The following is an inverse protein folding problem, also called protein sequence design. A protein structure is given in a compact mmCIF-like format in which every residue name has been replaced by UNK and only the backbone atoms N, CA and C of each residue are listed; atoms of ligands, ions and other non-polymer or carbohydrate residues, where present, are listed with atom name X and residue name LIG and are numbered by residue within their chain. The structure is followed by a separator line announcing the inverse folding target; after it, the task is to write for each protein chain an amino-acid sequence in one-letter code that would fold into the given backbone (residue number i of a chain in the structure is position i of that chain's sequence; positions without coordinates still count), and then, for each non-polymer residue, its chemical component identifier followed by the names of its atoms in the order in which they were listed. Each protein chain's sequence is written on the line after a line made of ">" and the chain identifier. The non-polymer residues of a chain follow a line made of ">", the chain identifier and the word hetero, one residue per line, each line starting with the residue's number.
data_IF_923443263562
#
_entry.id   IF_923443263562
#
_cell.length_a   1.000
_cell.length_b   1.000
_cell.length_c   1.000
_cell.angle_alpha   90.00
_cell.angle_beta   90.00
_cell.angle_gamma   90.00
#
_symmetry.space_group_name_H-M   'P 1'
#
loop_
_entity.id
_entity.type
_entity.pdbx_description
1 polymer ?
#
# COMPACT_ATOMS: atom_id res chain seq x y z
N UNK A 1 -12.83 45.88 27.95
CA UNK A 1 -11.31 45.62 27.73
C UNK A 1 -11.83 44.19 28.09
N UNK A 2 -11.95 42.81 27.36
CA UNK A 2 -12.14 41.47 28.62
C UNK A 2 -12.14 40.40 26.63
N UNK A 3 -10.82 40.11 26.07
CA UNK A 3 -10.66 39.09 25.28
C UNK A 3 -10.91 37.62 25.65
N UNK A 4 -12.11 37.42 24.83
CA UNK A 4 -12.40 35.63 24.73
C UNK A 4 -11.57 34.65 24.22
N UNK A 5 -10.62 34.32 24.53
CA UNK A 5 -9.88 33.19 24.25
C UNK A 5 -10.22 31.79 24.03
N UNK A 6 -10.66 31.23 23.16
CA UNK A 6 -11.93 29.91 23.12
C UNK A 6 -9.98 28.52 23.10
N UNK A 7 -10.33 28.21 24.35
CA UNK A 7 -9.21 26.91 24.73
C UNK A 7 -10.14 25.72 23.50
N UNK A 8 -9.00 25.23 22.67
CA UNK A 8 -9.27 23.69 22.40
C UNK A 8 -8.82 23.45 23.21
N UNK A 9 -9.43 22.16 23.93
CA UNK A 9 -9.90 21.35 24.44
C UNK A 9 -9.18 20.09 23.53
N UNK A 10 -7.72 19.46 23.86
CA UNK A 10 -6.87 18.37 23.06
C UNK A 10 -7.61 17.59 24.21
N UNK A 11 -8.58 16.46 23.50
CA UNK A 11 -8.69 14.98 23.68
C UNK A 11 -7.81 14.34 24.31
N UNK A 12 -8.53 13.22 25.54
CA UNK A 12 -7.18 13.13 26.15
C UNK A 12 -6.61 12.18 25.27
N UNK A 13 -5.28 11.64 24.83
CA UNK A 13 -4.85 10.93 24.42
C UNK A 13 -4.42 9.52 25.12
N UNK A 14 -5.02 8.22 24.48
CA UNK A 14 -5.81 7.26 24.93
C UNK A 14 -4.63 6.69 25.57
N UNK A 15 -4.51 7.04 26.71
CA UNK A 15 -3.11 6.16 27.85
C UNK A 15 -3.43 4.32 27.44
N UNK A 16 -2.43 4.30 27.15
CA UNK A 16 -2.40 2.13 26.92
C UNK A 16 -3.24 1.62 28.28
N UNK A 17 -4.41 0.96 27.53
CA UNK A 17 -5.34 0.23 28.32
C UNK A 17 -4.84 -0.89 28.65
N UNK A 18 -4.51 -1.14 30.47
CA UNK A 18 -4.18 -1.77 31.19
C UNK A 18 -5.11 -3.08 31.17
N UNK A 19 -5.08 -3.91 29.87
CA UNK A 19 -6.00 -4.85 30.06
C UNK A 19 -5.12 -6.29 29.91
N UNK A 20 -5.87 -7.70 29.89
CA UNK A 20 -5.06 -8.27 30.08
C UNK A 20 -4.68 -8.47 29.28
N UNK A 21 -4.32 -8.30 28.05
CA UNK A 21 -3.31 -8.09 26.56
C UNK A 21 -1.81 -7.73 27.50
N UNK A 22 -1.96 -6.90 28.11
CA UNK A 22 -0.29 -6.65 28.49
C UNK A 22 0.57 -7.31 29.70
N UNK A 23 -0.55 -8.41 30.16
CA UNK A 23 0.09 -9.33 31.30
C UNK A 23 0.36 -10.83 30.66
N UNK A 24 0.11 -10.82 29.18
CA UNK A 24 0.65 -12.11 28.52
C UNK A 24 1.63 -11.42 28.20
N UNK A 25 3.02 -12.17 28.43
CA UNK A 25 4.13 -12.43 27.75
C UNK A 25 4.35 -13.18 26.71
N UNK A 26 4.63 -12.48 25.60
CA UNK A 26 5.33 -13.36 24.13
C UNK A 26 6.79 -13.64 24.41
N UNK A 27 6.78 -14.97 23.84
CA UNK A 27 7.82 -15.66 23.29
C UNK A 27 7.93 -16.47 22.42
N UNK A 28 7.63 -16.44 20.98
CA UNK A 28 7.33 -17.32 19.70
C UNK A 28 8.63 -17.65 18.95
N UNK A 29 9.11 -18.51 19.12
CA UNK A 29 10.00 -18.66 17.67
C UNK A 29 9.22 -19.25 16.94
N UNK A 30 9.16 -18.31 15.17
CA UNK A 30 8.67 -19.44 14.03
C UNK A 30 10.38 -19.13 13.28
N UNK A 31 10.03 -20.72 12.92
CA UNK A 31 11.52 -21.17 12.19
C UNK A 31 10.82 -22.38 10.73
N UNK A 32 11.50 -21.62 9.81
CA UNK A 32 11.33 -22.52 8.88
C UNK A 32 11.97 -23.84 8.81
N UNK A 33 11.82 -24.91 8.81
CA UNK A 33 12.11 -26.15 8.73
C UNK A 33 13.10 -26.25 7.57
N UNK A 34 12.09 -26.32 6.60
CA UNK A 34 12.84 -26.47 4.97
C UNK A 34 12.09 -25.53 4.25
N UNK A 35 12.39 -25.10 3.57
CA UNK A 35 12.34 -24.30 2.11
C UNK A 35 10.97 -23.54 2.47
N UNK A 36 10.44 -22.57 2.85
CA UNK A 36 9.50 -21.88 3.05
C UNK A 36 9.07 -21.87 1.51
N UNK A 37 7.97 -21.91 1.47
CA UNK A 37 6.76 -22.38 0.74
C UNK A 37 5.37 -20.94 0.82
N UNK A 38 5.46 -20.04 0.81
CA UNK A 38 4.19 -18.73 0.74
C UNK A 38 3.03 -18.73 -0.05
N UNK A 39 2.49 -19.40 -0.16
CA UNK A 39 1.62 -18.65 -1.38
C UNK A 39 0.25 -18.43 -1.32
N UNK A 40 0.04 -17.43 -1.29
CA UNK A 40 -1.18 -16.36 -1.48
C UNK A 40 -1.94 -15.89 -2.11
N UNK A 41 -3.10 -15.15 -2.44
CA UNK A 41 -3.49 -14.90 -3.77
C UNK A 41 -2.44 -13.93 -4.45
N UNK A 42 -1.81 -13.19 -3.81
CA UNK A 42 -1.25 -12.16 -4.64
C UNK A 42 0.77 -11.89 -4.47
N UNK A 43 1.08 -13.29 -3.79
CA UNK A 43 2.45 -13.58 -3.76
C UNK A 43 2.52 -15.40 -3.51
N UNK A 44 3.88 -15.34 -4.18
CA UNK A 44 4.65 -16.76 -4.21
C UNK A 44 5.85 -17.04 -3.71
N UNK A 45 6.05 -16.92 -2.46
CA UNK A 45 7.96 -16.99 -1.70
C UNK A 45 8.32 -18.61 -1.43
N UNK A 46 9.47 -18.18 -1.78
CA UNK A 46 10.61 -19.57 -1.47
C UNK A 46 11.70 -18.78 -0.74
N UNK A 47 12.07 -19.85 0.34
CA UNK A 47 12.83 -19.30 1.30
C UNK A 47 13.33 -19.27 2.44
N UNK A 48 13.58 -18.87 3.52
CA UNK A 48 13.77 -19.55 5.07
C UNK A 48 13.08 -18.10 5.89
N UNK A 49 12.63 -18.62 6.92
CA UNK A 49 12.78 -17.63 8.04
C UNK A 49 13.27 -17.70 9.49
N UNK A 50 13.98 -17.08 10.39
CA UNK A 50 14.14 -17.17 11.61
C UNK A 50 13.82 -16.34 12.43
N UNK A 51 12.54 -16.05 12.76
CA UNK A 51 11.61 -15.16 13.28
C UNK A 51 11.42 -15.30 15.06
N UNK A 52 11.26 -14.53 15.88
CA UNK A 52 10.80 -14.42 17.31
C UNK A 52 10.04 -13.18 17.19
N UNK A 53 9.16 -13.70 18.24
CA UNK A 53 7.96 -12.60 18.84
C UNK A 53 7.61 -12.45 19.87
N UNK A 54 8.40 -11.69 20.37
CA UNK A 54 8.82 -10.86 21.54
C UNK A 54 7.94 -10.15 22.05
N UNK A 55 7.49 -9.57 23.48
CA UNK A 55 6.83 -8.15 24.36
C UNK A 55 5.30 -9.04 24.87
N UNK A 56 4.79 -8.02 25.03
CA UNK A 56 3.10 -8.87 25.04
C UNK A 56 2.30 -8.65 24.45
N UNK A 57 0.87 -9.12 24.69
CA UNK A 57 0.30 -9.71 23.28
C UNK A 57 -0.50 -8.30 23.40
N UNK A 58 -0.22 -7.29 24.16
CA UNK A 58 -0.69 -5.49 23.57
C UNK A 58 0.69 -4.61 22.20
N UNK A 59 2.04 -5.18 22.91
CA UNK A 59 2.63 -4.76 22.15
C UNK A 59 3.63 -5.75 21.54
N UNK A 60 3.39 -6.32 20.78
CA UNK A 60 4.49 -7.76 19.91
C UNK A 60 5.65 -6.65 19.36
N UNK A 61 6.49 -7.55 19.60
CA UNK A 61 8.08 -7.01 18.80
C UNK A 61 8.51 -8.28 18.40
N UNK A 62 8.85 -8.10 16.60
CA UNK A 62 8.85 -9.16 15.93
C UNK A 62 10.86 -8.53 15.94
N UNK A 63 11.62 -9.85 16.19
CA UNK A 63 13.05 -9.74 15.60
C UNK A 63 13.65 -11.16 15.27
N UNK A 64 14.68 -10.96 14.65
CA UNK A 64 15.41 -12.08 13.26
C UNK A 64 14.89 -11.72 11.75
N UNK A 65 15.38 -12.63 11.39
CA UNK A 65 15.42 -12.63 9.57
C UNK A 65 14.99 -13.19 9.01
N UNK A 66 14.26 -13.24 7.92
CA UNK A 66 13.98 -13.51 6.68
C UNK A 66 13.94 -13.35 5.30
N UNK A 67 15.14 -14.51 4.26
CA UNK A 67 15.39 -14.47 3.51
C UNK A 67 14.68 -15.47 2.24
N UNK A 68 14.56 -14.71 0.99
CA UNK A 68 14.03 -15.28 0.15
C UNK A 68 15.01 -15.43 -1.03
N UNK A 69 14.71 -16.53 -1.43
CA UNK A 69 15.36 -17.11 -2.97
C UNK A 69 15.07 -17.18 -3.88
N UNK A 70 13.62 -17.21 -4.20
CA UNK A 70 13.39 -17.36 -5.10
C UNK A 70 11.32 -16.27 -5.18
N UNK A 71 10.77 -16.10 -6.09
CA UNK A 71 9.48 -15.98 -5.92
C UNK A 71 8.81 -15.04 -7.22
N UNK A 72 7.25 -15.14 -6.85
CA UNK A 72 6.46 -13.87 -7.74
C UNK A 72 5.89 -13.19 -6.37
N UNK A 73 5.78 -12.03 -6.78
CA UNK A 73 4.54 -11.14 -6.48
C UNK A 73 3.81 -10.04 -7.53
N UNK A 74 2.30 -10.38 -6.90
CA UNK A 74 1.77 -9.81 -8.40
C UNK A 74 1.12 -8.46 -7.27
N UNK A 75 1.60 -7.29 -8.22
CA UNK A 75 1.34 -6.01 -8.13
C UNK A 75 0.78 -4.86 -8.80
N UNK A 76 -0.06 -4.31 -9.16
CA UNK A 76 -0.75 -3.47 -10.15
C UNK A 76 -1.15 -4.09 -11.53
N UNK A 77 -2.15 -5.75 -11.21
CA UNK A 77 -1.74 -7.00 -12.16
C UNK A 77 -0.50 -7.38 -13.66
N UNK A 78 0.55 -6.95 -12.48
CA UNK A 78 1.76 -6.78 -13.24
C UNK A 78 2.64 -8.30 -11.79
N UNK A 79 3.64 -9.27 -12.65
CA UNK A 79 4.12 -9.94 -12.11
C UNK A 79 5.28 -9.61 -11.98
N UNK A 80 6.35 -9.66 -10.53
CA UNK A 80 7.74 -9.19 -9.95
C UNK A 80 7.85 -10.43 -10.20
N UNK A 81 9.02 -11.07 -10.23
CA UNK A 81 9.91 -12.09 -10.05
C UNK A 81 10.90 -11.58 -8.46
N UNK A 82 10.94 -12.11 -7.73
CA UNK A 82 11.80 -12.25 -6.70
C UNK A 82 13.25 -12.89 -6.85
N UNK A 83 14.73 -12.43 -7.56
CA UNK A 83 16.04 -12.69 -7.44
C UNK A 83 16.53 -13.41 -6.39
N UNK A 84 16.04 -12.30 -5.22
CA UNK A 84 16.21 -12.35 -3.75
C UNK A 84 15.94 -10.95 -3.16
N UNK A 85 15.55 -11.89 -1.78
CA UNK A 85 15.18 -10.94 -1.06
C UNK A 85 16.01 -11.52 0.68
N UNK A 86 16.02 -10.14 1.60
CA UNK A 86 16.38 -9.97 2.54
C UNK A 86 15.45 -9.07 3.30
N UNK A 87 14.98 -9.54 4.81
CA UNK A 87 14.21 -8.91 5.85
C UNK A 87 14.76 -9.23 6.97
N UNK A 88 14.93 -7.98 7.98
CA UNK A 88 15.90 -8.40 8.96
C UNK A 88 14.93 -7.31 10.15
N UNK A 89 14.83 -7.69 11.12
CA UNK A 89 14.11 -7.26 12.47
C UNK A 89 15.32 -7.27 13.31
N UNK A 90 16.29 -6.11 13.35
CA UNK A 90 17.08 -5.72 14.44
C UNK A 90 16.94 -5.22 15.54
N UNK A 91 15.81 -4.47 15.51
CA UNK A 91 15.09 -4.07 17.13
C UNK A 91 14.18 -4.60 17.77
N UNK A 92 15.03 -5.18 19.46
CA UNK A 92 14.06 -5.59 19.98
C UNK A 92 13.02 -5.12 20.74
N UNK A 93 12.92 -3.39 20.70
CA UNK A 93 12.29 -2.42 21.36
C UNK A 93 10.63 -2.10 20.47
N UNK A 94 11.00 -2.34 19.03
CA UNK A 94 10.32 -2.17 17.73
C UNK A 94 10.25 -2.86 16.57
N UNK A 95 8.99 -3.25 16.00
CA UNK A 95 8.54 -4.04 14.53
C UNK A 95 9.33 -3.41 13.79
N UNK A 96 10.82 -2.93 13.20
CA UNK A 96 11.39 -1.92 12.23
C UNK A 96 11.74 -2.96 11.49
N UNK A 97 11.28 -3.57 10.13
CA UNK A 97 11.84 -4.18 8.82
C UNK A 97 12.83 -3.51 8.31
N UNK A 98 14.24 -3.88 8.04
CA UNK A 98 15.18 -3.48 7.12
C UNK A 98 14.99 -4.33 6.00
N UNK A 99 14.87 -3.33 4.59
CA UNK A 99 14.87 -4.84 3.70
C UNK A 99 15.59 -4.23 2.72
N UNK A 100 16.32 -5.23 1.77
CA UNK A 100 17.08 -5.65 0.89
C UNK A 100 16.67 -6.34 0.03
N UNK A 101 16.13 -6.12 -1.25
CA UNK A 101 15.43 -6.92 -2.55
C UNK A 101 15.52 -6.46 -3.57
N UNK A 102 16.02 -7.36 -4.31
CA UNK A 102 16.00 -7.43 -6.27
C UNK A 102 14.83 -8.12 -6.82
N UNK A 103 14.07 -7.44 -7.21
CA UNK A 103 12.87 -7.51 -8.39
C UNK A 103 13.26 -7.69 -9.72
N UNK A 104 12.43 -8.42 -10.59
CA UNK A 104 12.71 -8.45 -12.08
C UNK A 104 11.10 -8.38 -12.43
N UNK A 105 11.09 -7.59 -13.39
CA UNK A 105 9.86 -7.95 -14.27
C UNK A 105 9.79 -7.45 -15.35
N UNK A 106 8.83 -8.05 -16.37
CA UNK A 106 8.89 -7.98 -18.36
C UNK A 106 7.72 -6.92 -18.37
N UNK A 107 8.16 -5.46 -19.19
CA UNK A 107 6.79 -4.73 -19.22
C UNK A 107 7.28 -4.44 -21.03
N UNK A 108 6.24 -4.68 -21.39
CA UNK A 108 6.38 -4.64 -22.59
C UNK A 108 7.31 -5.58 -23.77
N UNK A 109 8.50 -4.92 -23.93
CA UNK A 109 10.16 -5.78 -24.62
C UNK A 109 10.87 -4.65 -23.02
N UNK A 110 10.47 -4.50 -22.51
CA UNK A 110 11.70 -3.96 -21.34
C UNK A 110 11.69 -5.01 -20.25
N UNK A 111 13.19 -5.54 -19.71
CA UNK A 111 13.46 -6.26 -18.52
C UNK A 111 13.66 -4.91 -17.38
N UNK A 112 13.03 -4.70 -16.15
CA UNK A 112 13.29 -4.25 -15.96
C UNK A 112 13.56 -4.61 -14.54
N UNK A 113 15.06 -4.24 -13.58
CA UNK A 113 15.64 -4.90 -12.47
C UNK A 113 15.36 -3.47 -11.39
N UNK A 114 14.68 -4.09 -10.24
CA UNK A 114 14.14 -3.10 -8.79
C UNK A 114 14.79 -3.61 -8.10
N UNK A 115 15.29 -2.53 -7.02
CA UNK A 115 16.35 -3.13 -6.15
C UNK A 115 15.67 -1.88 -4.94
N UNK A 116 15.30 -2.40 -3.71
CA UNK A 116 14.56 -1.84 -2.47
C UNK A 116 15.83 -1.92 -1.25
N UNK A 117 16.04 -0.91 -0.74
CA UNK A 117 17.10 -1.16 0.16
C UNK A 117 16.79 0.03 1.44
N UNK A 118 16.84 -0.60 3.14
CA UNK A 118 17.04 0.37 3.88
C UNK A 118 15.33 -0.13 4.67
N UNK A 119 15.17 0.74 5.39
CA UNK A 119 13.91 0.83 6.75
C UNK A 119 12.87 1.17 5.74
N UNK A 120 11.49 0.89 5.92
CA UNK A 120 10.48 1.57 5.57
C UNK A 120 10.46 2.59 5.32
N UNK A 121 10.25 3.34 6.36
CA UNK A 121 10.26 4.94 6.60
C UNK A 121 11.46 5.76 5.55
N UNK A 122 12.55 5.09 5.36
CA UNK A 122 13.91 5.64 4.69
C UNK A 122 14.21 4.56 3.41
N UNK A 123 13.23 3.82 2.68
CA UNK A 123 13.65 3.20 1.76
C UNK A 123 14.27 3.77 0.52
N UNK A 124 15.68 3.30 0.11
CA UNK A 124 16.09 3.87 -0.99
C UNK A 124 16.18 2.79 -2.16
N UNK A 125 15.74 3.06 -3.60
CA UNK A 125 14.72 2.68 -4.67
C UNK A 125 15.62 3.14 -6.07
N UNK A 126 16.15 1.74 -6.52
CA UNK A 126 16.35 2.23 -8.06
C UNK A 126 16.16 1.02 -9.10
N UNK A 127 16.50 1.76 -10.03
CA UNK A 127 15.66 1.24 -11.65
C UNK A 127 16.38 1.03 -12.03
N UNK A 128 16.29 -0.24 -12.92
CA UNK A 128 17.32 -0.11 -13.89
C UNK A 128 16.60 -0.85 -15.11
N UNK A 129 16.22 -0.67 -16.76
CA UNK A 129 16.03 -1.45 -17.52
C UNK A 129 17.07 -2.07 -18.77
N UNK A 130 16.50 -3.08 -19.14
CA UNK A 130 17.39 -3.61 -20.50
C UNK A 130 16.37 -3.71 -21.40
N UNK A 131 16.14 -2.82 -22.67
CA UNK A 131 17.27 -1.97 -22.78
C UNK A 131 17.43 -0.67 -22.06
N UNK A 132 18.48 0.27 -22.15
CA UNK A 132 18.58 1.18 -21.08
C UNK A 132 17.47 2.51 -21.38
N UNK A 133 16.71 3.06 -20.59
CA UNK A 133 15.82 3.64 -20.26
C UNK A 133 16.08 4.92 -19.23
N UNK A 134 15.95 6.21 -19.13
CA UNK A 134 15.83 7.02 -18.32
C UNK A 134 14.99 6.50 -17.34
N UNK A 135 15.53 6.70 -15.94
CA UNK A 135 14.69 6.53 -14.80
C UNK A 135 13.11 7.44 -14.87
N UNK A 136 12.36 8.32 -15.47
CA UNK A 136 11.01 8.66 -15.46
C UNK A 136 10.69 7.98 -16.20
N UNK A 137 11.08 7.01 -17.32
CA UNK A 137 10.55 6.43 -18.94
C UNK A 137 10.18 4.87 -17.59
N UNK A 138 11.43 4.36 -16.96
CA UNK A 138 10.90 3.30 -16.32
C UNK A 138 9.72 3.47 -15.17
N UNK A 139 9.64 4.55 -14.72
CA UNK A 139 8.63 4.81 -13.62
C UNK A 139 7.13 4.99 -14.54
N UNK A 140 7.13 5.65 -15.89
CA UNK A 140 5.94 5.46 -16.17
C UNK A 140 5.83 4.05 -17.18
N UNK A 141 6.41 3.65 -17.23
CA UNK A 141 6.77 2.20 -17.95
C UNK A 141 5.36 1.38 -16.78
N UNK A 142 5.88 1.29 -15.03
CA UNK A 142 5.53 0.36 -14.31
C UNK A 142 4.16 1.43 -13.78
N UNK A 143 3.73 2.56 -13.73
CA UNK A 143 2.81 3.42 -13.89
C UNK A 143 1.44 2.98 -14.93
N UNK A 144 1.97 3.02 -15.57
CA UNK A 144 0.62 3.73 -17.37
C UNK A 144 1.40 2.65 -18.17
N UNK A 145 2.16 1.53 -17.56
CA UNK A 145 2.66 0.66 -19.41
C UNK A 145 3.00 1.40 -20.12
N UNK A 146 3.63 2.39 -20.66
CA UNK A 146 4.44 3.10 -21.64
C UNK A 146 5.23 4.13 -21.16
N UNK A 147 6.23 4.33 -21.78
CA UNK A 147 7.38 5.12 -21.84
C UNK A 147 7.26 7.05 -22.17
N UNK A 148 7.44 7.56 -22.00
CA UNK A 148 7.57 9.42 -22.42
C UNK A 148 7.16 9.28 -23.59
N UNK A 149 8.33 8.50 -24.23
CA UNK A 149 8.46 8.89 -26.28
C UNK A 149 7.41 8.21 -26.73
N UNK A 150 7.01 7.09 -26.28
CA UNK A 150 5.41 6.66 -26.47
C UNK A 150 4.09 7.19 -26.18
N UNK A 151 4.39 8.05 -25.06
CA UNK A 151 3.12 8.89 -25.06
C UNK A 151 3.19 9.82 -25.93
N UNK A 152 3.92 10.28 -26.30
CA UNK A 152 4.35 11.49 -27.09
C UNK A 152 4.09 11.18 -28.46
N UNK A 153 4.48 9.97 -28.79
CA UNK A 153 4.35 9.03 -30.44
C UNK A 153 2.95 8.86 -30.82
N UNK A 154 1.79 8.90 -29.28
CA UNK A 154 0.74 8.49 -29.32
C UNK A 154 -0.24 9.79 -28.81
N UNK A 155 -0.56 10.96 -29.27
CA UNK A 155 -0.96 11.86 -28.51
C UNK A 155 -2.65 11.91 -28.39
N UNK A 156 -3.48 10.71 -28.25
CA UNK A 156 -4.88 10.88 -28.34
C UNK A 156 -5.30 10.72 -27.06
N UNK A 157 -4.37 10.35 -25.79
CA UNK A 157 -4.71 10.27 -24.37
C UNK A 157 -4.23 11.56 -23.48
N UNK A 158 -3.82 12.69 -23.80
CA UNK A 158 -3.73 13.58 -22.86
C UNK A 158 -4.98 14.15 -23.15
N UNK A 159 -5.43 14.83 -21.71
CA UNK A 159 -6.85 15.56 -21.45
C UNK A 159 -6.93 17.18 -22.43
N UNK A 160 -6.87 17.00 -23.63
CA UNK A 160 -6.79 18.43 -24.14
C UNK A 160 -8.12 19.45 -24.08
N UNK A 161 -8.32 19.03 -22.77
CA UNK A 161 -9.90 19.56 -22.27
C UNK A 161 -9.28 21.08 -21.69
N UNK A 162 -8.30 21.58 -21.27
CA UNK A 162 -7.64 22.77 -20.79
C UNK A 162 -6.87 23.82 -21.21
N UNK A 163 -6.81 23.24 -22.29
CA UNK A 163 -5.98 24.50 -23.72
C UNK A 163 -6.62 25.40 -24.49
N UNK A 164 -8.27 24.82 -24.61
CA UNK A 164 -9.12 25.54 -25.82
C UNK A 164 -9.60 26.66 -25.54
N UNK A 165 -9.80 27.12 -23.63
CA UNK A 165 -11.32 27.70 -23.11
C UNK A 165 -10.73 28.82 -23.08
N UNK A 166 -9.60 29.42 -23.98
CA UNK A 166 -9.12 30.75 -23.94
C UNK A 166 -9.42 31.70 -25.28
N UNK A 167 -9.95 30.94 -26.57
CA UNK A 167 -10.20 31.90 -27.77
C UNK A 167 -11.93 32.28 -28.13
N UNK A 168 -12.94 32.19 -27.36
CA UNK A 168 -13.91 31.86 -27.74
C UNK A 168 -15.26 32.10 -26.13
N UNK A 169 -15.10 33.88 -25.58
CA UNK A 169 -16.08 33.96 -25.26
C UNK A 169 -16.03 36.03 -25.10
N UNK A 170 -16.39 35.93 -26.39
CA UNK A 170 -16.54 37.66 -26.51
C UNK A 170 -18.30 37.40 -27.26
N UNK A 171 -19.31 37.69 -26.46
CA UNK A 171 -20.98 37.88 -26.96
C UNK A 171 -21.40 36.45 -26.54
N UNK A 172 -22.02 36.43 -25.34
CA UNK A 172 -23.35 36.32 -25.52
C UNK A 172 -24.07 36.48 -23.94
N UNK A 173 -24.25 37.99 -23.82
CA UNK A 173 -25.14 38.47 -22.81
C UNK A 173 -26.44 38.01 -22.58
N UNK A 174 -26.39 37.37 -21.77
CA UNK A 174 -28.40 37.87 -21.40
C UNK A 174 -28.89 35.91 -21.72
N UNK A 175 -29.76 35.68 -20.38
CA UNK A 175 -30.56 35.09 -20.22
C UNK A 175 -30.22 33.77 -18.83
N UNK A 176 -30.45 34.19 -17.24
CA UNK A 176 -30.93 33.84 -16.54
C UNK A 176 -32.61 33.38 -16.58
N UNK A 177 -32.28 32.11 -16.71
CA UNK A 177 -33.35 31.05 -16.57
C UNK A 177 -33.12 30.25 -15.98
N UNK A 178 -33.36 30.09 -14.57
CA UNK A 178 -33.93 28.60 -13.89
C UNK A 178 -33.80 27.58 -14.90
N UNK A 179 -33.11 26.42 -14.25
CA UNK A 179 -33.13 25.00 -14.10
C UNK A 179 -33.09 24.79 -12.52
N UNK A 180 -33.74 25.25 -11.82
CA UNK A 180 -33.64 24.29 -10.29
C UNK A 180 -34.82 23.42 -11.00
N UNK A 181 -34.07 21.95 -10.68
CA UNK A 181 -35.06 21.11 -11.00
C UNK A 181 -34.03 19.64 -10.72
N UNK A 182 -33.15 19.15 -10.43
CA UNK A 182 -32.27 18.22 -9.82
C UNK A 182 -32.18 17.78 -8.88
N UNK A 183 -33.01 16.94 -8.48
CA UNK A 183 -32.60 16.61 -6.66
C UNK A 183 -30.70 16.42 -6.47
N UNK A 184 -30.79 16.48 -5.35
CA UNK A 184 -28.93 16.38 -4.67
C UNK A 184 -29.40 14.37 -4.09
N UNK A 185 -28.80 14.14 -5.31
CA UNK A 185 -28.15 12.45 -4.94
C UNK A 185 -27.64 12.87 -3.82
N UNK A 186 -27.85 12.71 -2.81
CA UNK A 186 -27.50 12.57 -0.73
C UNK A 186 -27.15 11.43 -0.86
N UNK A 187 -25.67 10.85 -1.24
CA UNK A 187 -24.75 9.68 -0.82
C UNK A 187 -24.78 10.05 0.39
N UNK A 188 -25.40 9.06 1.36
CA UNK A 188 -25.26 8.82 2.31
C UNK A 188 -24.05 7.48 3.00
N UNK A 189 -22.77 8.39 3.60
CA UNK A 189 -21.57 7.49 3.81
C UNK A 189 -21.75 6.84 5.38
N UNK A 190 -22.58 5.70 5.16
CA UNK A 190 -23.21 4.29 6.53
C UNK A 190 -21.51 3.88 6.36
N UNK A 191 -21.15 4.85 7.59
CA UNK A 191 -19.73 4.33 7.96
C UNK A 191 -19.89 4.11 9.19
N UNK A 192 -20.18 2.85 9.59
CA UNK A 192 -19.49 1.87 11.48
C UNK A 192 -21.17 1.83 12.07
N UNK A 193 -21.01 0.57 12.73
CA UNK A 193 -22.15 0.26 13.52
C UNK A 193 -23.13 -1.54 13.38
N UNK A 194 -21.59 -2.25 14.47
CA UNK A 194 -22.13 -3.33 14.85
C UNK A 194 -23.42 -4.11 14.38
N UNK A 195 -22.88 -5.73 14.41
CA UNK A 195 -24.15 -6.39 14.80
C UNK A 195 -23.21 -7.77 14.00
N UNK A 196 -22.29 -8.44 14.85
CA UNK A 196 -22.64 -9.26 15.94
C UNK A 196 -24.20 -10.32 15.39
N UNK A 197 -23.95 -11.46 14.26
CA UNK A 197 -24.17 -13.17 15.06
C UNK A 197 -23.64 -14.05 13.74
N UNK A 198 -22.89 -15.01 14.20
CA UNK A 198 -21.99 -16.72 12.94
C UNK A 198 -23.42 -17.08 13.29
N UNK A 199 -23.46 -17.83 11.55
CA UNK A 199 -24.39 -18.81 11.66
C UNK A 199 -24.40 -19.98 12.17
N UNK A 200 -25.02 -20.32 13.23
CA UNK A 200 -25.02 -21.55 14.09
C UNK A 200 -26.23 -21.73 13.52
N UNK A 201 -26.87 -23.08 12.79
CA UNK A 201 -28.25 -23.46 12.71
C UNK A 201 -28.29 -24.92 13.44
N UNK A 202 -28.93 -24.89 14.57
CA UNK A 202 -29.29 -26.44 14.47
C UNK A 202 -30.78 -26.51 14.51
N UNK A 203 -31.50 -27.26 14.28
CA UNK A 203 -32.49 -27.62 14.12
C UNK A 203 -33.08 -29.51 14.12
N UNK A 204 -33.53 -29.29 15.51
CA UNK A 204 -34.27 -30.67 16.21
C UNK A 204 -35.79 -30.68 15.37
N UNK A 205 -36.00 -31.58 15.34
CA UNK A 205 -37.72 -31.66 15.34
C UNK A 205 -38.03 -33.22 15.22
N UNK A 206 -38.27 -33.70 16.29
CA UNK A 206 -39.17 -34.99 17.02
C UNK A 206 -39.03 -36.50 16.02
#
# INVERSE_FOLDING_TARGET
>A
MATLAGQVQSGPESAPSEGPANKVKLDIAVQTARDLNLTSSAVSLQGQANLHVIGTAADPVIVGRTEFTAGDIFLMNKRYQIERGLIEFSNPNRTEPVLNLLLTTTINQYNLSLTFRGPLDKMQTSYVSDPPLPTADIINLIARGQTTQQAAASPSNFGASSLLAQGAASQVSGGVQKLAGLSSLSIDPTLGGNNSDPGARIAMQK
#
